data_IF_649466205473
#
_entry.id   IF_649466205473
#
_cell.length_a   1.000
_cell.length_b   1.000
_cell.length_c   1.000
_cell.angle_alpha   90.00
_cell.angle_beta   90.00
_cell.angle_gamma   90.00
#
_symmetry.space_group_name_H-M   'P 1'
#
loop_
_entity.id
_entity.type
_entity.pdbx_description
1 polymer ?
#
# COMPACT_ATOMS: atom_id res chain seq x y z
N UNK A 1 -27.15 30.19 54.45
CA UNK A 1 -28.30 30.97 53.83
C UNK A 1 -27.46 31.48 52.93
N UNK A 2 -26.44 32.42 52.66
CA UNK A 2 -25.54 32.74 52.11
C UNK A 2 -24.80 31.54 50.52
N UNK A 3 -24.77 30.75 51.14
CA UNK A 3 -24.06 29.78 50.36
C UNK A 3 -25.26 28.71 49.17
N UNK A 4 -26.85 29.18 49.67
CA UNK A 4 -27.54 28.44 48.89
C UNK A 4 -27.90 29.51 47.65
N UNK A 5 -28.09 30.64 48.14
CA UNK A 5 -28.29 31.68 47.08
C UNK A 5 -26.70 31.78 46.01
N UNK A 6 -25.32 31.70 46.55
CA UNK A 6 -24.99 31.36 45.46
C UNK A 6 -24.86 30.52 44.60
N UNK A 7 -25.53 28.77 45.27
CA UNK A 7 -25.37 28.63 43.96
C UNK A 7 -26.52 28.41 43.11
N UNK A 8 -27.65 28.96 43.87
CA UNK A 8 -28.76 29.06 42.47
C UNK A 8 -28.47 30.33 41.54
N UNK A 9 -27.22 31.09 42.14
CA UNK A 9 -26.68 32.04 40.99
C UNK A 9 -26.09 31.55 40.22
N UNK A 10 -25.24 30.30 40.33
CA UNK A 10 -24.55 29.86 39.60
C UNK A 10 -24.74 29.02 38.63
N UNK A 11 -25.99 28.10 39.00
CA UNK A 11 -26.88 27.28 37.80
C UNK A 11 -26.72 27.57 36.72
N UNK A 12 -27.44 29.00 35.81
CA UNK A 12 -27.73 29.20 34.58
C UNK A 12 -26.14 29.41 34.00
N UNK A 13 -24.66 29.99 34.84
CA UNK A 13 -23.72 30.04 34.56
C UNK A 13 -23.01 28.35 33.98
N UNK A 14 -23.33 27.27 35.30
CA UNK A 14 -23.01 25.90 34.71
C UNK A 14 -23.43 25.50 33.64
N UNK A 15 -25.12 25.78 33.39
CA UNK A 15 -25.86 25.47 31.91
C UNK A 15 -25.22 25.94 30.89
N UNK A 16 -25.00 27.21 30.96
CA UNK A 16 -24.17 27.73 29.49
C UNK A 16 -23.12 26.80 29.33
N UNK A 17 -22.44 26.78 30.28
CA UNK A 17 -20.83 25.93 30.04
C UNK A 17 -21.03 24.35 29.34
N UNK A 18 -22.12 23.48 30.39
CA UNK A 18 -22.29 21.99 29.64
C UNK A 18 -22.89 22.47 28.32
N UNK A 19 -24.12 23.42 27.93
CA UNK A 19 -24.14 23.89 26.43
C UNK A 19 -23.36 23.74 25.52
N UNK A 20 -22.24 24.89 25.48
CA UNK A 20 -20.76 24.84 25.37
C UNK A 20 -19.82 23.83 25.37
N UNK A 21 -19.87 23.22 26.03
CA UNK A 21 -18.94 21.96 25.94
C UNK A 21 -19.64 20.46 25.34
N UNK A 22 -20.83 20.43 25.40
CA UNK A 22 -21.28 19.81 24.37
C UNK A 22 -21.61 19.97 22.92
N UNK A 23 -21.44 21.37 22.45
CA UNK A 23 -21.26 21.53 21.26
C UNK A 23 -20.35 20.97 20.72
N UNK A 24 -18.73 21.82 21.36
CA UNK A 24 -17.82 21.34 21.20
C UNK A 24 -17.25 20.12 21.50
N UNK A 25 -17.58 19.16 21.71
CA UNK A 25 -17.47 17.69 22.03
C UNK A 25 -18.15 17.02 20.71
N UNK A 26 -19.38 17.75 19.99
CA UNK A 26 -20.44 17.17 18.69
C UNK A 26 -19.41 17.77 17.64
N UNK A 27 -18.46 18.84 17.90
CA UNK A 27 -17.73 19.33 16.26
C UNK A 27 -16.38 18.53 16.28
N UNK A 28 -15.82 18.44 17.37
CA UNK A 28 -14.67 17.44 17.83
C UNK A 28 -14.80 16.06 17.34
N UNK A 29 -16.01 15.46 17.46
CA UNK A 29 -16.47 13.83 17.25
C UNK A 29 -16.56 13.96 15.41
N UNK A 30 -17.42 15.15 14.95
CA UNK A 30 -17.19 15.25 13.31
C UNK A 30 -16.42 15.46 12.59
N UNK A 31 -15.08 16.04 13.34
CA UNK A 31 -14.07 16.25 12.72
C UNK A 31 -13.03 15.10 12.55
N UNK A 32 -13.37 14.17 13.82
CA UNK A 32 -12.69 13.05 13.99
C UNK A 32 -12.73 12.19 12.69
N UNK A 33 -14.05 12.03 12.93
CA UNK A 33 -14.82 11.00 11.56
C UNK A 33 -14.59 11.57 10.36
N UNK A 34 -14.93 12.54 9.90
CA UNK A 34 -14.17 13.15 8.35
C UNK A 34 -12.47 12.77 8.34
N UNK A 35 -11.48 13.40 9.04
CA UNK A 35 -10.49 12.99 9.21
C UNK A 35 -10.22 11.32 8.73
N UNK A 36 -11.05 10.59 9.35
CA UNK A 36 -10.62 9.33 9.22
C UNK A 36 -11.00 8.55 8.07
N UNK A 37 -12.31 9.12 7.73
CA UNK A 37 -13.00 8.65 6.34
C UNK A 37 -11.81 9.44 5.52
N UNK A 38 -11.12 10.47 5.37
CA UNK A 38 -10.31 11.07 4.02
C UNK A 38 -9.02 10.29 4.57
N UNK A 39 -8.57 10.15 5.79
CA UNK A 39 -7.33 8.76 5.90
C UNK A 39 -7.56 7.55 5.25
N UNK A 40 -8.67 6.84 5.47
CA UNK A 40 -8.34 5.66 4.38
C UNK A 40 -9.36 6.04 3.05
N UNK A 41 -9.52 6.52 2.06
CA UNK A 41 -9.46 6.76 0.95
C UNK A 41 -8.35 7.21 0.28
N UNK A 42 -7.01 7.13 1.25
CA UNK A 42 -6.02 7.69 0.26
C UNK A 42 -5.39 6.29 -0.63
N UNK A 43 -5.63 6.11 -1.63
CA UNK A 43 -5.09 5.44 -2.62
C UNK A 43 -3.51 5.90 -2.71
N UNK A 44 -2.91 4.54 -1.80
CA UNK A 44 -1.34 4.50 -1.83
C UNK A 44 -0.54 3.99 -2.78
N UNK A 45 -0.62 5.07 -3.66
CA UNK A 45 0.50 5.13 -4.82
C UNK A 45 1.55 4.81 -4.78
N UNK A 46 1.78 3.58 -4.82
CA UNK A 46 3.44 3.29 -4.23
C UNK A 46 4.95 3.43 -4.95
N UNK A 47 5.36 4.65 -4.50
CA UNK A 47 6.28 5.21 -5.61
C UNK A 47 7.19 4.84 -5.24
N UNK A 48 8.17 3.61 -5.70
CA UNK A 48 10.06 4.07 -5.52
C UNK A 48 10.44 4.99 -6.19
N UNK A 49 11.51 5.51 -5.43
CA UNK A 49 12.70 5.92 -6.40
C UNK A 49 13.70 5.15 -6.07
N UNK A 50 14.14 5.01 -7.92
CA UNK A 50 15.42 4.19 -8.21
C UNK A 50 16.06 5.29 -8.74
N UNK A 51 17.24 5.75 -8.12
CA UNK A 51 18.26 6.85 -8.77
C UNK A 51 17.68 8.04 -9.33
N UNK A 52 16.86 8.63 -8.31
CA UNK A 52 16.17 10.10 -8.18
C UNK A 52 15.26 9.69 -9.24
N UNK A 53 14.38 8.72 -10.20
CA UNK A 53 13.29 8.92 -11.26
C UNK A 53 12.29 7.69 -10.21
N UNK A 54 11.24 8.75 -10.34
CA UNK A 54 10.06 7.92 -9.50
C UNK A 54 9.44 7.22 -10.34
N UNK A 55 9.42 5.78 -10.26
CA UNK A 55 8.79 4.24 -10.75
C UNK A 55 7.74 4.07 -9.98
N UNK A 56 6.50 3.91 -10.71
CA UNK A 56 5.14 3.36 -10.27
C UNK A 56 5.86 1.89 -9.50
N UNK A 57 5.54 1.19 -8.53
CA UNK A 57 5.83 0.18 -8.51
C UNK A 57 4.27 -0.23 -8.06
N UNK A 58 4.27 -1.48 -9.18
CA UNK A 58 2.70 -1.94 -9.05
C UNK A 58 2.36 -2.43 -7.79
N UNK A 59 0.89 -2.50 -7.51
CA UNK A 59 0.74 -2.98 -5.78
C UNK A 59 0.66 -4.33 -6.14
N UNK A 60 1.24 -5.25 -4.64
CA UNK A 60 1.45 -6.29 -4.83
C UNK A 60 0.40 -7.61 -5.26
N UNK A 61 -0.98 -6.77 -4.81
CA UNK A 61 -1.96 -7.27 -5.41
C UNK A 61 -2.91 -7.47 -6.90
N UNK A 62 -2.03 -6.72 -7.78
CA UNK A 62 -2.42 -6.47 -8.92
C UNK A 62 -1.33 -7.10 -9.95
N UNK A 63 -1.53 -8.11 -10.70
CA UNK A 63 -0.29 -8.59 -11.33
C UNK A 63 0.30 -7.64 -12.41
N UNK A 64 1.72 -7.51 -12.12
CA UNK A 64 2.58 -6.37 -12.74
C UNK A 64 2.75 -6.00 -14.14
N UNK A 65 2.37 -7.44 -14.49
CA UNK A 65 2.60 -7.73 -15.41
C UNK A 65 1.54 -7.88 -16.61
N UNK A 66 1.46 -8.09 -18.14
CA UNK A 66 0.36 -8.14 -19.12
C UNK A 66 0.20 -9.48 -19.24
N UNK A 67 -0.46 -9.86 -19.56
CA UNK A 67 -0.36 -11.60 -20.33
C UNK A 67 0.61 -11.43 -21.45
N UNK A 68 0.48 -10.27 -22.20
CA UNK A 68 1.49 -10.34 -23.39
C UNK A 68 3.17 -10.23 -22.82
N UNK A 69 3.45 -9.75 -21.91
CA UNK A 69 4.55 -9.38 -21.18
C UNK A 69 4.99 -11.04 -20.75
N UNK A 70 4.59 -11.93 -20.34
CA UNK A 70 4.36 -13.21 -19.47
C UNK A 70 4.56 -13.89 -21.02
N UNK A 71 4.03 -13.97 -22.00
CA UNK A 71 4.37 -14.71 -23.18
C UNK A 71 5.55 -14.50 -24.12
N UNK A 72 5.77 -13.09 -23.60
CA UNK A 72 7.33 -12.46 -24.61
C UNK A 72 8.66 -13.09 -23.66
N UNK A 73 8.30 -13.21 -21.93
CA UNK A 73 8.96 -13.57 -21.30
C UNK A 73 9.57 -15.21 -21.94
N UNK A 74 8.19 -15.73 -21.86
CA UNK A 74 8.11 -17.36 -22.09
C UNK A 74 9.24 -17.52 -23.56
N UNK A 75 8.43 -16.67 -24.37
CA UNK A 75 9.38 -17.14 -25.76
C UNK A 75 10.30 -16.54 -26.11
N UNK A 76 11.46 -15.87 -25.04
CA UNK A 76 12.85 -15.46 -25.01
C UNK A 76 13.23 -16.29 -24.17
N UNK A 77 12.87 -16.92 -22.66
CA UNK A 77 13.70 -18.06 -22.36
C UNK A 77 13.84 -19.26 -23.46
N UNK A 78 12.77 -19.50 -23.86
CA UNK A 78 12.40 -21.10 -24.96
C UNK A 78 13.82 -20.55 -25.69
N UNK A 79 14.02 -19.54 -26.51
CA UNK A 79 15.20 -18.85 -27.33
C UNK A 79 16.35 -19.62 -27.56
N UNK A 80 16.64 -18.85 -25.72
CA UNK A 80 17.71 -18.87 -25.38
C UNK A 80 18.04 -20.58 -24.59
N UNK A 81 17.37 -21.18 -24.20
CA UNK A 81 17.17 -22.52 -23.42
C UNK A 81 17.50 -23.20 -24.52
N UNK A 82 16.83 -23.31 -26.17
CA UNK A 82 17.20 -24.25 -26.87
C UNK A 82 18.80 -24.13 -27.81
N UNK A 83 18.80 -22.46 -28.14
CA UNK A 83 20.30 -22.41 -28.55
C UNK A 83 21.31 -22.05 -28.00
N UNK A 84 21.96 -23.13 -27.54
CA UNK A 84 22.85 -23.57 -26.82
C UNK A 84 24.68 -23.60 -27.73
N UNK A 85 25.50 -23.17 -28.06
CA UNK A 85 26.45 -23.10 -28.14
C UNK A 85 27.20 -24.75 -27.36
N UNK A 86 28.33 -25.26 -28.31
CA UNK A 86 29.32 -26.05 -27.90
C UNK A 86 29.85 -26.05 -27.07
N UNK A 87 31.10 -25.33 -27.43
CA UNK A 87 32.11 -24.73 -26.39
C UNK A 87 31.08 -23.87 -24.79
N UNK A 88 30.37 -22.99 -24.51
CA UNK A 88 29.66 -22.36 -23.58
C UNK A 88 28.32 -22.52 -23.15
N UNK A 89 27.87 -23.59 -23.50
CA UNK A 89 26.82 -24.38 -23.04
C UNK A 89 26.35 -25.01 -21.52
N UNK A 90 27.63 -24.85 -20.92
CA UNK A 90 27.28 -24.80 -18.95
C UNK A 90 27.20 -23.87 -18.52
N UNK A 91 27.79 -22.69 -19.18
CA UNK A 91 28.11 -21.37 -18.66
C UNK A 91 26.45 -20.44 -19.15
N UNK A 92 25.67 -20.95 -20.34
CA UNK A 92 24.71 -20.78 -21.09
C UNK A 92 23.25 -21.33 -19.80
N UNK A 93 23.18 -22.34 -19.77
CA UNK A 93 22.91 -23.45 -19.06
C UNK A 93 22.04 -22.72 -17.47
N UNK A 94 23.42 -22.62 -16.74
CA UNK A 94 23.33 -21.35 -15.47
C UNK A 94 22.47 -20.27 -15.72
N UNK A 95 23.15 -19.58 -16.87
CA UNK A 95 22.48 -18.18 -16.92
C UNK A 95 21.15 -18.19 -16.87
N UNK A 96 20.22 -19.10 -17.16
CA UNK A 96 18.85 -19.73 -17.49
C UNK A 96 18.46 -19.95 -15.96
N UNK A 97 19.07 -20.40 -14.97
CA UNK A 97 18.72 -20.64 -13.66
C UNK A 97 17.52 -19.81 -13.31
N UNK A 98 17.99 -18.19 -12.99
CA UNK A 98 16.73 -17.11 -12.21
C UNK A 98 15.68 -17.43 -13.70
N UNK A 99 15.71 -17.79 -14.44
CA UNK A 99 14.40 -17.76 -15.48
C UNK A 99 13.21 -18.92 -15.49
N UNK A 100 13.34 -20.15 -14.45
CA UNK A 100 12.87 -20.92 -14.16
C UNK A 100 12.62 -21.09 -12.13
N UNK A 101 11.64 -21.96 -11.79
CA UNK A 101 11.52 -22.04 -11.15
C UNK A 101 12.85 -23.20 -10.62
N UNK A 102 13.17 -23.60 -9.18
CA UNK A 102 13.88 -25.01 -9.04
C UNK A 102 13.32 -26.17 -9.82
N UNK A 103 12.17 -26.81 -9.37
CA UNK A 103 11.17 -27.74 -10.06
C UNK A 103 11.43 -27.62 -11.61
N UNK A 104 11.08 -26.59 -12.61
CA UNK A 104 11.00 -25.80 -13.77
C UNK A 104 12.13 -26.31 -14.23
N UNK A 105 13.64 -26.40 -13.73
CA UNK A 105 14.55 -26.13 -14.20
C UNK A 105 15.16 -27.76 -14.11
N UNK A 106 14.15 -28.20 -12.96
CA UNK A 106 15.25 -29.65 -13.00
C UNK A 106 14.40 -30.52 -13.98
N UNK A 107 13.06 -30.12 -14.58
CA UNK A 107 12.29 -30.64 -15.97
C UNK A 107 13.19 -29.81 -17.04
N UNK A 108 13.85 -28.88 -17.59
CA UNK A 108 14.85 -28.80 -18.23
C UNK A 108 16.16 -29.37 -18.68
N UNK A 109 16.74 -30.00 -17.21
CA UNK A 109 17.99 -30.38 -17.79
C UNK A 109 17.79 -31.60 -17.64
#
# INVERSE_FOLDING_TARGET
>A
MKQSEQRANNVPALIKALLCTGTCLLISITGNAIQYWHSTNVEREYFATDNGRLVRLAPTNQPAWSQNDAMAFGSQALATAFNLDFVHYRSQISSLSPRFSDEGFAGYV
#
